data_IF_909209623451
#
_entry.id   IF_909209623451
#
_cell.length_a   1.000
_cell.length_b   1.000
_cell.length_c   1.000
_cell.angle_alpha   90.00
_cell.angle_beta   90.00
_cell.angle_gamma   90.00
#
_symmetry.space_group_name_H-M   'P 1'
#
loop_
_entity.id
_entity.type
_entity.pdbx_description
1 polymer ?
#
# COMPACT_ATOMS: atom_id res chain seq x y z
N UNK A 1 -10.86 -15.73 -37.78
CA UNK A 1 -10.84 -16.41 -36.63
C UNK A 1 -9.55 -16.84 -36.33
N UNK A 2 -9.18 -17.60 -36.49
CA UNK A 2 -8.12 -18.78 -35.63
C UNK A 2 -6.79 -17.66 -36.01
N UNK A 3 -6.50 -17.11 -36.68
CA UNK A 3 -5.71 -16.12 -37.06
C UNK A 3 -5.42 -15.15 -36.38
N UNK A 4 -6.83 -14.46 -35.99
CA UNK A 4 -6.57 -13.68 -34.38
C UNK A 4 -6.49 -13.56 -33.50
N UNK A 5 -6.74 -15.11 -33.34
CA UNK A 5 -6.61 -15.52 -31.92
C UNK A 5 -5.11 -16.07 -31.71
N UNK A 6 -4.55 -16.55 -32.41
CA UNK A 6 -3.22 -16.55 -32.57
C UNK A 6 -1.97 -15.17 -32.44
N UNK A 7 -2.43 -14.46 -33.18
CA UNK A 7 -1.76 -13.04 -33.00
C UNK A 7 -2.18 -12.39 -31.47
N UNK A 8 -3.29 -12.65 -31.19
CA UNK A 8 -3.92 -12.29 -29.56
C UNK A 8 -2.75 -13.23 -28.88
N UNK A 9 -2.90 -14.50 -28.42
CA UNK A 9 -2.07 -15.03 -27.95
C UNK A 9 -0.26 -14.92 -28.21
N UNK A 10 -0.18 -14.35 -28.98
CA UNK A 10 1.73 -13.94 -28.92
C UNK A 10 1.76 -12.77 -28.96
N UNK A 11 1.13 -12.33 -28.87
CA UNK A 11 0.71 -10.89 -27.83
C UNK A 11 0.83 -10.60 -26.83
N UNK A 12 0.01 -11.25 -26.49
CA UNK A 12 -0.67 -11.63 -24.75
C UNK A 12 0.88 -12.74 -24.26
N UNK A 13 1.24 -13.24 -24.76
CA UNK A 13 3.36 -14.00 -24.34
C UNK A 13 3.82 -13.11 -24.51
N UNK A 14 4.16 -12.20 -25.93
CA UNK A 14 5.09 -11.43 -25.88
C UNK A 14 5.35 -10.40 -24.93
N UNK A 15 3.98 -9.75 -24.67
CA UNK A 15 4.28 -8.61 -23.08
C UNK A 15 4.42 -9.73 -21.81
N UNK A 16 4.39 -10.92 -21.67
CA UNK A 16 4.74 -11.29 -20.41
C UNK A 16 6.42 -10.73 -20.23
N UNK A 17 7.10 -10.33 -21.04
CA UNK A 17 8.57 -10.51 -21.49
C UNK A 17 9.13 -9.49 -21.26
N UNK A 18 8.39 -8.27 -20.65
CA UNK A 18 8.38 -6.81 -20.59
C UNK A 18 8.33 -6.58 -18.55
N UNK A 19 9.49 -7.10 -17.93
CA UNK A 19 9.16 -6.82 -16.58
C UNK A 19 9.53 -5.56 -15.75
N UNK A 20 8.37 -5.12 -14.63
CA UNK A 20 8.67 -4.06 -13.67
C UNK A 20 9.25 -4.87 -12.72
N UNK A 21 10.35 -4.03 -12.45
CA UNK A 21 10.85 -4.37 -11.10
C UNK A 21 10.84 -3.61 -9.91
N UNK A 22 9.64 -3.85 -9.35
CA UNK A 22 9.65 -3.92 -7.94
C UNK A 22 9.78 -4.44 -6.84
N UNK A 23 10.66 -4.53 -5.87
CA UNK A 23 11.09 -5.54 -4.98
C UNK A 23 9.75 -6.04 -3.95
N UNK A 24 9.24 -7.30 -4.04
CA UNK A 24 8.48 -7.09 -2.58
C UNK A 24 8.94 -6.35 -1.09
N UNK A 25 10.35 -6.72 -0.91
CA UNK A 25 10.92 -6.33 0.34
C UNK A 25 12.27 -5.68 0.21
N UNK A 26 12.23 -4.63 0.83
CA UNK A 26 13.09 -3.02 1.10
C UNK A 26 13.90 -3.39 2.26
N UNK A 27 15.13 -3.27 2.25
CA UNK A 27 15.82 -3.15 3.95
C UNK A 27 15.13 -1.97 5.08
N UNK A 28 15.15 -2.61 5.84
CA UNK A 28 14.33 -1.71 7.14
C UNK A 28 15.60 -1.52 8.24
N UNK A 29 16.14 -0.42 8.92
CA UNK A 29 16.93 -0.33 10.02
C UNK A 29 15.92 -1.18 11.16
N UNK A 30 16.18 -1.63 12.26
CA UNK A 30 15.79 -2.16 13.63
C UNK A 30 15.50 -0.83 14.24
N UNK A 31 14.44 -0.63 14.77
CA UNK A 31 13.83 0.88 14.80
C UNK A 31 13.19 1.78 14.20
N UNK A 32 13.39 1.54 13.27
CA UNK A 32 12.39 2.47 12.00
C UNK A 32 11.01 2.05 11.70
N UNK A 33 10.66 1.26 11.83
CA UNK A 33 9.35 1.09 11.87
C UNK A 33 8.04 1.73 12.95
N UNK A 34 7.06 1.97 12.18
CA UNK A 34 6.04 2.38 13.32
C UNK A 34 5.30 1.64 14.43
N UNK A 35 6.06 2.65 15.52
CA UNK A 35 4.82 1.62 16.37
C UNK A 35 4.19 2.36 16.89
N UNK A 36 2.49 1.12 17.20
CA UNK A 36 1.17 2.22 17.46
C UNK A 36 0.50 0.54 18.09
N UNK A 37 -0.53 1.37 19.12
CA UNK A 37 -1.52 0.55 19.58
C UNK A 37 -1.95 -1.16 18.88
N UNK A 38 -2.20 -2.03 19.40
CA UNK A 38 -2.64 -3.09 18.59
C UNK A 38 -3.85 -3.50 18.18
N UNK A 39 -4.58 -2.68 18.35
CA UNK A 39 -5.71 -2.82 17.65
C UNK A 39 -5.56 -1.47 16.26
N UNK A 40 -4.34 -0.61 16.18
CA UNK A 40 -4.37 0.39 15.14
C UNK A 40 -3.14 -0.76 14.42
N UNK A 41 -2.42 -1.06 14.61
CA UNK A 41 -1.08 -2.30 14.67
C UNK A 41 -1.97 -3.40 13.18
N UNK A 42 -3.07 -3.75 13.87
CA UNK A 42 -4.07 -5.34 12.99
C UNK A 42 -4.50 -4.48 11.94
N UNK A 43 -5.07 -2.91 11.72
CA UNK A 43 -5.88 -2.64 10.41
C UNK A 43 -4.58 -2.04 9.47
N UNK A 44 -3.90 -1.03 10.18
CA UNK A 44 -2.47 -0.80 8.99
C UNK A 44 -2.00 -2.10 8.31
N UNK A 45 -1.71 -3.56 9.07
CA UNK A 45 -1.12 -4.60 8.76
C UNK A 45 -2.56 -4.80 7.12
N UNK A 46 -3.81 -5.23 7.98
CA UNK A 46 -4.46 -5.24 7.23
C UNK A 46 -5.15 -4.39 5.70
N UNK A 47 -5.04 -3.13 5.82
CA UNK A 47 -5.40 -2.09 5.08
C UNK A 47 -4.64 -1.45 4.20
N UNK A 48 -3.30 -1.55 4.97
CA UNK A 48 -2.42 0.01 4.33
C UNK A 48 -0.99 -0.72 4.19
N UNK A 49 -0.23 -1.87 4.48
CA UNK A 49 1.20 -1.98 4.88
C UNK A 49 1.51 -2.84 3.25
N UNK A 50 0.72 -3.68 2.90
CA UNK A 50 0.70 -4.11 1.18
C UNK A 50 1.05 -3.01 0.52
N UNK A 51 0.69 -1.63 0.23
CA UNK A 51 1.06 -0.60 -0.68
C UNK A 51 2.21 0.29 0.27
N UNK A 52 2.15 0.46 1.40
CA UNK A 52 2.92 1.39 2.42
C UNK A 52 3.71 0.96 3.08
N UNK A 53 4.43 -0.50 3.19
CA UNK A 53 5.40 -0.91 3.90
C UNK A 53 6.70 -1.68 3.21
N UNK A 54 7.22 -1.71 3.60
CA UNK A 54 8.82 -2.12 3.33
C UNK A 54 8.53 -3.62 2.79
N UNK A 55 7.51 -4.39 3.45
CA UNK A 55 7.09 -5.71 2.89
C UNK A 55 5.97 -5.59 2.26
N UNK A 56 5.71 -5.97 1.38
CA UNK A 56 4.46 -6.39 0.09
C UNK A 56 4.51 -7.51 -0.33
N UNK A 57 2.98 -8.06 0.47
CA UNK A 57 2.97 -9.81 -0.23
C UNK A 57 1.95 -8.80 -1.45
N UNK A 58 2.69 -9.37 -2.41
CA UNK A 58 2.25 -9.51 -3.55
C UNK A 58 1.22 -10.44 -4.12
N UNK A 59 0.41 -10.13 -4.74
CA UNK A 59 -1.04 -11.37 -4.88
C UNK A 59 -0.31 -12.17 -6.41
N UNK A 60 -0.80 -13.65 -6.87
CA UNK A 60 -0.60 -14.00 -7.85
C UNK A 60 -0.64 -13.37 -9.20
N UNK A 61 -1.27 -12.55 -9.20
CA UNK A 61 -1.38 -12.10 -10.50
C UNK A 61 -0.58 -10.53 -10.57
N UNK A 62 0.60 -10.51 -9.75
CA UNK A 62 1.08 -9.41 -9.89
C UNK A 62 2.54 -9.44 -10.25
N UNK A 63 2.38 -10.60 -10.63
CA UNK A 63 3.03 -11.23 -11.52
C UNK A 63 2.77 -11.51 -13.10
N UNK A 64 1.49 -10.74 -13.52
CA UNK A 64 1.14 -11.45 -15.18
C UNK A 64 0.81 -9.89 -15.91
N UNK A 65 1.35 -9.85 -16.36
CA UNK A 65 1.49 -8.80 -17.46
C UNK A 65 -0.15 -7.87 -18.50
N UNK A 66 -0.88 -7.08 -18.55
CA UNK A 66 -0.46 -5.80 -17.91
C UNK A 66 -0.58 -5.52 -16.65
N UNK A 67 -1.03 -6.61 -15.81
CA UNK A 67 -1.80 -6.09 -14.61
C UNK A 67 -0.46 -5.74 -13.13
N UNK A 68 0.40 -6.50 -13.61
CA UNK A 68 1.32 -6.44 -12.87
C UNK A 68 2.17 -4.99 -12.51
N UNK A 69 2.49 -4.75 -13.95
CA UNK A 69 2.90 -3.00 -14.14
C UNK A 69 1.98 -2.68 -13.13
N UNK A 70 0.78 -2.32 -13.09
CA UNK A 70 -0.26 -1.26 -12.52
C UNK A 70 0.35 -1.08 -11.05
N UNK A 71 0.33 -2.61 -10.58
CA UNK A 71 0.31 -2.83 -9.24
C UNK A 71 1.46 -2.82 -8.71
N UNK A 72 2.66 -3.33 -9.22
CA UNK A 72 4.04 -2.39 -8.68
C UNK A 72 3.95 -1.43 -9.12
N UNK A 73 3.41 -0.33 -9.67
CA UNK A 73 3.83 0.80 -9.65
C UNK A 73 2.94 1.66 -8.78
N UNK A 74 1.68 1.23 -8.53
CA UNK A 74 1.25 2.01 -7.17
C UNK A 74 1.35 1.48 -5.73
N UNK A 75 2.41 -0.11 -5.88
CA UNK A 75 3.00 -0.13 -4.32
C UNK A 75 4.68 0.80 -4.26
N UNK A 76 5.08 1.20 -5.64
CA UNK A 76 5.94 2.04 -5.78
C UNK A 76 6.07 3.57 -5.36
N UNK A 77 5.14 4.09 -5.85
CA UNK A 77 4.57 5.36 -5.88
C UNK A 77 3.47 5.01 -4.07
N UNK A 78 2.72 4.32 -3.40
CA UNK A 78 2.36 4.36 -2.24
C UNK A 78 3.19 4.48 -1.02
N UNK A 79 4.72 3.60 -1.42
CA UNK A 79 6.00 3.20 -0.76
C UNK A 79 6.74 5.21 -0.50
N UNK A 80 7.25 5.19 -1.72
CA UNK A 80 7.92 6.97 -2.31
C UNK A 80 6.71 7.73 -1.51
N UNK A 81 5.84 7.74 -1.51
CA UNK A 81 4.55 9.00 -0.55
C UNK A 81 4.66 8.61 0.79
N UNK A 82 4.96 7.56 1.29
CA UNK A 82 4.87 7.01 2.66
C UNK A 82 5.19 5.79 3.36
N UNK A 83 5.85 5.24 3.75
CA UNK A 83 6.31 3.67 4.26
C UNK A 83 6.21 3.46 5.97
N UNK A 84 5.56 3.13 6.18
CA UNK A 84 5.59 2.77 7.75
C UNK A 84 6.45 2.09 8.10
N UNK A 85 7.20 0.94 7.36
CA UNK A 85 8.17 0.65 7.76
C UNK A 85 9.53 1.42 7.93
N UNK A 86 9.45 2.50 7.57
CA UNK A 86 10.70 3.98 7.87
C UNK A 86 10.03 4.69 8.18
N UNK A 87 8.95 5.01 9.59
CA UNK A 87 8.31 6.34 10.37
C UNK A 87 9.14 6.57 10.48
N UNK A 88 10.00 6.21 11.95
CA UNK A 88 11.08 6.79 12.78
C UNK A 88 12.05 7.59 12.01
N UNK A 89 12.39 7.00 10.62
CA UNK A 89 13.38 7.96 10.10
C UNK A 89 13.07 9.36 9.49
N UNK A 90 11.27 9.24 9.88
CA UNK A 90 10.54 10.47 9.18
C UNK A 90 11.39 12.16 10.42
N UNK A 91 11.27 13.24 9.99
CA UNK A 91 11.59 14.58 11.07
C UNK A 91 10.03 14.44 11.14
N UNK A 92 9.96 15.01 12.19
CA UNK A 92 8.56 15.09 12.77
C UNK A 92 7.72 15.99 12.22
N UNK A 93 8.10 17.08 11.28
CA UNK A 93 7.19 17.75 10.73
C UNK A 93 6.36 17.20 9.29
N UNK A 94 7.77 15.73 8.76
CA UNK A 94 6.82 15.48 7.81
C UNK A 94 5.81 13.44 8.74
N UNK A 95 6.30 13.53 9.82
CA UNK A 95 5.52 12.77 10.30
C UNK A 95 4.08 13.56 10.63
N UNK A 96 3.84 14.56 10.89
CA UNK A 96 2.62 15.24 11.76
C UNK A 96 2.09 15.56 9.98
N UNK A 97 2.79 15.90 9.37
CA UNK A 97 1.72 15.89 7.84
C UNK A 97 0.97 14.99 7.53
N UNK A 98 1.85 13.65 7.92
CA UNK A 98 1.42 12.49 7.12
C UNK A 98 0.25 12.20 8.39
N UNK A 99 0.45 12.40 9.81
CA UNK A 99 -0.56 11.95 10.13
C UNK A 99 -1.97 13.12 10.04
N UNK A 100 -1.88 14.75 9.77
CA UNK A 100 -3.11 15.26 9.29
C UNK A 100 -3.66 14.73 7.61
N UNK A 101 -3.39 13.61 6.82
CA UNK A 101 -3.09 13.36 5.97
C UNK A 101 -3.59 12.19 5.83
N UNK A 102 -3.32 10.85 6.72
CA UNK A 102 -4.00 9.78 7.21
C UNK A 102 -6.01 10.00 7.52
N UNK A 103 -6.31 10.59 7.91
CA UNK A 103 -7.65 10.67 8.24
C UNK A 103 -8.85 11.33 6.83
N UNK A 104 -7.71 12.10 6.08
CA UNK A 104 -8.39 12.34 5.45
C UNK A 104 -8.40 11.79 3.85
N UNK A 105 -7.35 10.33 3.75
CA UNK A 105 -7.09 9.47 2.90
C UNK A 105 -8.24 8.27 3.06
N UNK A 106 -8.32 7.98 4.38
CA UNK A 106 -9.61 7.09 4.93
C UNK A 106 -10.78 7.09 4.62
N UNK A 107 -10.86 8.14 4.23
CA UNK A 107 -12.66 8.80 4.15
C UNK A 107 -12.63 8.77 2.45
N UNK A 108 -12.33 9.15 1.57
CA UNK A 108 -12.02 8.83 0.28
C UNK A 108 -11.53 8.75 -0.67
N UNK A 109 -10.65 7.89 -0.55
CA UNK A 109 -9.12 7.51 -1.33
C UNK A 109 -8.67 6.36 -0.93
N UNK A 110 -8.45 5.97 0.17
CA UNK A 110 -7.62 4.83 1.03
C UNK A 110 -8.76 3.56 1.64
N UNK A 111 -9.15 2.46 1.48
CA UNK A 111 -8.05 1.65 0.05
C UNK A 111 -8.64 1.67 -0.88
N UNK A 112 -8.36 2.03 -2.44
CA UNK A 112 -9.03 2.46 -3.42
C UNK A 112 -9.36 1.78 -3.89
N UNK A 113 -10.92 1.65 -4.62
CA UNK A 113 -12.11 1.39 -4.44
C UNK A 113 -11.49 -0.12 -5.48
N UNK A 114 -10.44 0.17 -6.89
CA UNK A 114 -10.34 -1.16 -7.40
C UNK A 114 -9.38 -2.03 -6.95
N UNK A 115 -8.80 -1.94 -5.67
CA UNK A 115 -7.72 -2.22 -4.80
C UNK A 115 -9.27 -3.33 -4.08
N UNK A 116 -10.18 -2.74 -3.38
CA UNK A 116 -11.26 -3.29 -2.43
C UNK A 116 -11.95 -4.47 -3.74
N UNK A 117 -11.92 -5.00 -4.98
CA UNK A 117 -13.11 -5.00 -5.45
C UNK A 117 -12.12 -6.81 -5.73
N UNK A 118 -10.56 -6.83 -5.06
CA UNK A 118 -10.08 -7.77 -5.26
C UNK A 118 -9.77 -8.97 -3.87
N UNK A 119 -9.60 -7.50 -3.04
CA UNK A 119 -9.02 -7.51 -1.90
C UNK A 119 -10.20 -6.28 -0.75
N UNK A 120 -11.31 -7.74 -0.33
CA UNK A 120 -12.64 -7.21 0.45
C UNK A 120 -11.85 -7.24 2.16
N UNK A 121 -11.19 -8.05 2.48
CA UNK A 121 -10.70 -7.91 3.56
C UNK A 121 -9.99 -6.80 4.16
N UNK A 122 -9.42 -5.81 3.01
CA UNK A 122 -8.53 -4.75 3.44
C UNK A 122 -9.39 -3.42 3.58
N UNK A 123 -11.30 -3.53 3.33
CA UNK A 123 -11.88 -2.33 3.49
C UNK A 123 -11.95 -1.82 4.79
N UNK A 124 -12.16 -1.01 5.29
CA UNK A 124 -12.30 -0.28 6.61
C UNK A 124 -13.56 -0.04 6.72
N UNK A 125 -13.72 -0.75 8.60
CA UNK A 125 -15.04 -0.19 8.53
C UNK A 125 -15.39 0.83 9.68
N UNK A 126 -16.27 1.52 9.57
CA UNK A 126 -16.52 2.90 10.36
C UNK A 126 -15.86 3.23 11.80
N UNK A 127 -15.91 1.52 12.45
CA UNK A 127 -14.56 1.24 13.30
C UNK A 127 -13.83 1.61 13.05
N UNK A 128 -12.95 0.82 12.39
CA UNK A 128 -11.67 1.28 12.14
C UNK A 128 -11.28 2.78 11.54
N UNK A 129 -11.91 3.48 10.82
CA UNK A 129 -11.90 4.67 10.55
C UNK A 129 -11.62 5.84 11.71
N UNK A 130 -12.44 5.00 12.71
CA UNK A 130 -12.59 6.09 14.06
C UNK A 130 -11.45 5.94 14.86
N UNK A 131 -10.94 4.33 14.99
CA UNK A 131 -9.66 3.76 15.68
C UNK A 131 -8.44 4.44 14.71
N UNK A 132 -8.45 4.83 13.61
CA UNK A 132 -6.94 5.10 13.04
C UNK A 132 -7.36 6.79 13.31
N UNK A 133 -8.22 7.86 13.32
CA UNK A 133 -8.34 9.18 13.40
C UNK A 133 -8.11 9.21 14.97
N UNK A 134 -8.21 8.62 15.51
CA UNK A 134 -8.09 8.59 16.97
C UNK A 134 -6.82 8.47 17.17
N UNK A 135 -5.74 7.30 16.66
CA UNK A 135 -4.50 7.27 16.94
C UNK A 135 -4.00 8.32 15.84
N UNK A 136 -4.24 9.22 15.06
CA UNK A 136 -3.36 10.07 14.17
C UNK A 136 -3.31 11.37 15.23
N UNK A 137 -4.41 11.60 16.25
CA UNK A 137 -4.59 12.73 16.42
C UNK A 137 -3.87 12.53 17.76
N UNK A 138 -4.01 11.43 18.91
CA UNK A 138 -2.99 10.79 19.73
C UNK A 138 -1.46 11.40 19.37
N UNK A 139 -0.90 10.25 18.14
CA UNK A 139 0.44 10.29 17.86
C UNK A 139 1.40 11.85 17.28
N UNK A 140 0.28 12.77 17.17
CA UNK A 140 0.35 14.38 16.38
C UNK A 140 0.78 14.88 17.38
N UNK A 141 -0.55 14.63 18.54
CA UNK A 141 0.22 15.31 20.02
C UNK A 141 1.26 15.39 20.46
N UNK A 142 1.33 14.08 20.50
CA UNK A 142 3.21 13.00 21.42
C UNK A 142 4.33 13.83 20.58
N UNK A 143 4.16 14.57 19.44
CA UNK A 143 5.34 14.89 18.59
C UNK A 143 5.56 16.62 18.38
N UNK A 144 4.44 17.55 19.15
CA UNK A 144 4.62 18.73 19.38
C UNK A 144 5.02 18.90 20.41
#
# INVERSE_FOLDING_TARGET
>A
MKKLLILLILVFVGIQFVPMNVPADLPVKEGDALEAPENVQAILKRSCFDCHSSHTTFPWYSSIAPVSWFTKEHVKEGREKMNFSTWNSYDDEKKLKYLEKIPKAIQDKMPMKSYLIMHKEAKLSDADKEALKAWTTEAAFDLE
#
